data_IF_329532753205
#
_entry.id   IF_329532753205
#
_cell.length_a   1.000
_cell.length_b   1.000
_cell.length_c   1.000
_cell.angle_alpha   90.00
_cell.angle_beta   90.00
_cell.angle_gamma   90.00
#
_symmetry.space_group_name_H-M   'P 1'
#
loop_
_entity.id
_entity.type
_entity.pdbx_description
1 polymer ?
#
# COMPACT_ATOMS: atom_id res chain seq x y z
N UNK A 1 -13.63 8.90 -30.60
CA UNK A 1 -12.65 8.82 -29.46
C UNK A 1 -13.22 8.93 -27.83
N UNK A 2 -13.49 7.55 -27.00
CA UNK A 2 -13.97 7.94 -26.25
C UNK A 2 -13.26 8.59 -24.72
N UNK A 3 -13.14 9.77 -24.45
CA UNK A 3 -12.59 10.05 -23.73
C UNK A 3 -12.62 9.88 -22.43
N UNK A 4 -11.14 9.68 -21.96
CA UNK A 4 -10.82 9.08 -21.02
C UNK A 4 -11.17 10.77 -19.18
N UNK A 5 -12.26 10.07 -18.58
CA UNK A 5 -12.62 10.73 -17.65
C UNK A 5 -12.10 10.71 -16.39
N UNK A 6 -11.36 8.82 -15.91
CA UNK A 6 -10.92 9.03 -14.85
C UNK A 6 -9.70 8.04 -15.42
N UNK A 7 -8.33 8.52 -14.23
CA UNK A 7 -7.49 8.10 -14.36
C UNK A 7 -7.39 6.49 -13.49
N UNK A 8 -6.95 5.14 -14.25
CA UNK A 8 -7.05 3.68 -13.53
C UNK A 8 -6.05 3.40 -12.08
N UNK A 9 -4.96 4.40 -12.17
CA UNK A 9 -4.19 4.75 -11.00
C UNK A 9 -5.11 5.68 -10.19
N UNK A 10 -5.75 6.67 -10.09
CA UNK A 10 -6.35 7.64 -9.70
C UNK A 10 -7.52 6.82 -8.83
N UNK A 11 -8.06 5.35 -9.92
CA UNK A 11 -9.33 4.88 -8.96
C UNK A 11 -8.52 4.03 -8.03
N UNK A 12 -7.40 3.17 -8.70
CA UNK A 12 -6.88 2.31 -7.53
C UNK A 12 -6.57 2.82 -6.02
N UNK A 13 -5.82 4.00 -6.26
CA UNK A 13 -5.31 4.16 -5.28
C UNK A 13 -6.88 4.81 -4.43
N UNK A 14 -8.08 5.51 -5.04
CA UNK A 14 -9.23 5.82 -4.55
C UNK A 14 -9.86 4.82 -3.93
N UNK A 15 -10.01 3.63 -4.42
CA UNK A 15 -10.62 2.27 -3.50
C UNK A 15 -9.72 1.81 -2.74
N UNK A 16 -8.40 2.23 -2.38
CA UNK A 16 -7.88 1.85 -1.52
C UNK A 16 -7.81 2.84 -0.06
N UNK A 17 -8.58 4.06 -0.35
CA UNK A 17 -8.84 5.22 0.54
C UNK A 17 -9.26 5.00 1.67
N UNK A 18 -9.20 4.44 3.08
CA UNK A 18 -10.14 4.17 3.90
C UNK A 18 -10.91 4.18 4.20
N UNK A 19 -11.92 5.79 4.47
CA UNK A 19 -13.20 6.02 3.44
C UNK A 19 -14.08 5.14 2.83
N UNK A 20 -13.36 4.88 1.42
CA UNK A 20 -14.23 4.42 0.36
C UNK A 20 -14.05 2.70 0.48
N UNK A 21 -13.10 2.68 1.27
CA UNK A 21 -13.12 0.67 1.67
C UNK A 21 -14.43 0.41 2.80
N UNK A 22 -14.36 1.69 3.61
CA UNK A 22 -15.13 1.46 4.74
C UNK A 22 -16.61 0.90 3.92
N UNK A 23 -16.81 2.37 2.69
CA UNK A 23 -18.54 1.93 2.03
C UNK A 23 -18.20 0.84 1.26
N UNK A 24 -17.07 0.44 0.54
CA UNK A 24 -17.36 -0.76 0.00
C UNK A 24 -17.41 -2.19 0.58
N UNK A 25 -17.08 -2.17 2.27
CA UNK A 25 -17.04 -2.99 2.98
C UNK A 25 -18.35 -3.28 3.70
N UNK A 26 -19.03 -1.74 3.91
CA UNK A 26 -20.55 -1.81 4.33
C UNK A 26 -21.72 -2.37 3.57
N UNK A 27 -21.53 -2.03 2.04
CA UNK A 27 -22.14 -2.86 1.27
C UNK A 27 -22.16 -3.72 0.65
N UNK A 28 -20.86 -4.62 1.16
CA UNK A 28 -20.28 -5.79 0.75
C UNK A 28 -21.64 -6.67 1.67
N UNK A 29 -21.52 -8.13 1.14
CA UNK A 29 -22.84 -9.30 1.04
C UNK A 29 -22.16 -9.36 2.76
N UNK A 30 -23.29 -9.99 3.42
CA UNK A 30 -23.05 -10.44 5.07
C UNK A 30 -22.53 -11.69 5.42
N UNK A 31 -22.54 -12.57 4.10
CA UNK A 31 -21.86 -14.29 3.84
C UNK A 31 -20.33 -14.13 4.31
N UNK A 32 -19.89 -15.01 5.03
CA UNK A 32 -18.39 -15.84 5.46
C UNK A 32 -17.45 -15.30 3.85
N UNK A 33 -18.00 -14.94 2.25
CA UNK A 33 -17.17 -14.38 1.31
C UNK A 33 -17.67 -12.87 1.16
N UNK A 34 -17.24 -12.14 1.53
CA UNK A 34 -17.26 -11.12 0.94
C UNK A 34 -17.33 -10.59 -0.14
N UNK A 35 -18.48 -10.41 -0.96
CA UNK A 35 -19.18 -10.23 -2.38
C UNK A 35 -19.35 -8.99 -1.79
N UNK A 36 -19.15 -8.10 -3.71
CA UNK A 36 -19.59 -6.50 -3.90
C UNK A 36 -20.99 -7.05 -4.82
N UNK A 37 -22.16 -6.98 -4.77
CA UNK A 37 -22.63 -6.63 -5.67
C UNK A 37 -22.55 -5.39 -6.92
N UNK A 38 -22.53 -5.50 -8.23
CA UNK A 38 -22.74 -4.58 -9.22
C UNK A 38 -23.27 -4.06 -9.17
N UNK A 39 -24.94 -4.17 -8.72
CA UNK A 39 -25.55 -3.12 -8.92
C UNK A 39 -25.90 -2.05 -7.40
N UNK A 40 -24.86 -2.83 -6.82
CA UNK A 40 -24.62 -2.31 -5.19
C UNK A 40 -23.23 -0.91 -6.07
N UNK A 41 -22.24 -1.61 -6.79
CA UNK A 41 -20.88 -1.14 -6.42
C UNK A 41 -21.49 0.05 -7.85
N UNK A 42 -21.87 0.10 -8.69
CA UNK A 42 -22.40 1.38 -9.48
C UNK A 42 -23.27 2.68 -8.99
N UNK A 43 -23.86 2.28 -7.74
CA UNK A 43 -24.40 3.66 -7.03
C UNK A 43 -23.34 4.34 -6.14
N UNK A 44 -21.84 3.42 -6.20
CA UNK A 44 -20.95 4.35 -5.35
C UNK A 44 -20.78 5.30 -5.91
N UNK A 45 -20.96 7.13 -4.86
CA UNK A 45 -20.49 7.84 -5.46
C UNK A 45 -19.16 7.88 -5.49
N UNK A 46 -18.45 8.83 -6.18
CA UNK A 46 -17.12 8.75 -6.37
C UNK A 46 -16.39 10.33 -6.39
N UNK A 47 -15.48 11.07 -6.07
CA UNK A 47 -14.86 11.95 -5.74
C UNK A 47 -14.00 12.08 -7.32
N UNK A 48 -14.48 12.50 -8.30
CA UNK A 48 -13.80 12.50 -9.47
C UNK A 48 -14.09 14.09 -9.91
N UNK A 49 -12.26 14.38 -9.15
CA UNK A 49 -11.37 15.81 -9.96
C UNK A 49 -10.95 15.82 -11.67
N UNK A 50 -10.48 16.98 -12.20
CA UNK A 50 -10.09 16.83 -13.21
C UNK A 50 -9.01 16.06 -13.77
N UNK A 51 -8.95 15.49 -14.93
CA UNK A 51 -7.42 14.69 -14.67
C UNK A 51 -6.52 14.99 -14.96
N UNK A 52 -6.08 16.65 -14.69
CA UNK A 52 -4.86 16.94 -14.59
C UNK A 52 -4.37 16.62 -13.08
N UNK A 53 -5.31 17.16 -11.90
CA UNK A 53 -5.26 17.02 -10.25
C UNK A 53 -5.59 15.61 -10.50
N UNK A 54 -6.43 14.53 -11.04
CA UNK A 54 -6.14 13.19 -10.30
C UNK A 54 -4.44 12.69 -10.70
N UNK A 55 -3.60 13.14 -11.71
CA UNK A 55 -2.74 12.74 -12.16
C UNK A 55 -1.47 13.30 -11.16
N UNK A 56 -1.59 14.65 -10.69
CA UNK A 56 -1.10 14.97 -9.32
C UNK A 56 -1.24 14.76 -8.08
N UNK A 57 -2.29 14.14 -7.72
CA UNK A 57 -2.72 13.00 -6.22
C UNK A 57 -1.86 11.95 -7.23
N UNK A 58 -2.14 10.94 -7.87
CA UNK A 58 -1.10 10.03 -8.10
C UNK A 58 0.16 9.85 -7.99
N UNK A 59 0.50 10.85 -9.26
CA UNK A 59 2.16 11.25 -8.61
C UNK A 59 2.84 11.31 -6.88
N UNK A 60 1.88 11.92 -6.07
CA UNK A 60 2.18 12.44 -5.02
C UNK A 60 2.18 10.59 -3.98
N UNK A 61 1.00 9.78 -4.17
CA UNK A 61 0.93 8.59 -3.66
C UNK A 61 1.82 8.12 -4.09
N UNK A 62 2.45 8.05 -5.54
CA UNK A 62 2.96 6.99 -6.02
C UNK A 62 4.53 7.61 -5.06
N UNK A 63 5.18 8.65 -5.23
CA UNK A 63 6.30 9.13 -4.59
C UNK A 63 5.78 8.70 -3.03
N UNK A 64 5.15 8.67 -2.09
CA UNK A 64 4.99 8.21 -0.75
C UNK A 64 5.32 6.83 -0.69
N UNK A 65 4.57 6.17 -1.62
CA UNK A 65 4.54 4.06 -1.49
C UNK A 65 6.32 4.12 -1.50
N UNK A 66 6.83 4.85 -2.98
CA UNK A 66 8.30 4.22 -3.31
C UNK A 66 8.89 4.56 -1.45
N UNK A 67 8.61 5.82 -0.98
CA UNK A 67 9.51 6.38 0.37
C UNK A 67 9.13 5.36 1.19
N UNK A 68 8.33 4.50 1.32
CA UNK A 68 8.12 3.51 2.59
C UNK A 68 8.69 2.20 1.32
N UNK A 69 8.85 1.43 0.78
CA UNK A 69 9.36 0.66 -0.23
C UNK A 69 10.92 1.19 0.35
N UNK A 70 11.60 1.83 0.40
CA UNK A 70 13.03 2.46 0.57
C UNK A 70 13.29 1.79 2.17
N UNK A 71 12.35 2.73 3.28
CA UNK A 71 12.69 2.53 4.57
C UNK A 71 12.21 1.10 5.00
N UNK A 72 11.73 0.16 4.41
CA UNK A 72 11.70 -1.24 4.63
C UNK A 72 13.22 -1.97 4.41
N UNK A 73 13.51 -1.45 2.79
CA UNK A 73 14.80 -2.33 2.40
C UNK A 73 16.28 -1.54 3.55
N UNK A 74 16.13 -0.02 3.78
CA UNK A 74 16.44 0.21 5.03
C UNK A 74 16.58 -0.29 6.29
N UNK A 75 15.78 -0.83 6.43
CA UNK A 75 15.81 -1.25 7.92
C UNK A 75 15.86 -2.76 7.64
N UNK A 76 15.39 -3.65 6.49
CA UNK A 76 16.16 -5.06 6.23
C UNK A 76 17.84 -5.13 6.52
N UNK A 77 18.31 -3.95 6.03
CA UNK A 77 19.42 -4.41 5.24
C UNK A 77 20.54 -3.53 6.61
N UNK A 78 19.80 -2.81 7.65
CA UNK A 78 20.32 -2.02 9.04
C UNK A 78 20.48 -3.74 9.33
N UNK A 79 19.38 -4.59 9.85
CA UNK A 79 19.20 -6.01 10.83
C UNK A 79 20.35 -7.09 9.77
N UNK A 80 20.68 -6.82 8.88
CA UNK A 80 21.92 -7.85 8.46
C UNK A 80 22.79 -7.15 8.66
N UNK A 81 23.59 -6.10 8.50
CA UNK A 81 24.57 -4.92 9.02
C UNK A 81 24.76 -5.39 10.46
N UNK A 82 23.95 -5.50 11.05
CA UNK A 82 23.82 -5.47 12.94
C UNK A 82 24.65 -7.02 13.10
N UNK A 83 23.91 -7.94 12.74
CA UNK A 83 23.91 -9.35 12.51
C UNK A 83 25.33 -9.54 12.09
N UNK A 84 25.85 -8.87 11.33
CA UNK A 84 27.15 -9.20 10.41
C UNK A 84 28.10 -8.37 11.44
N UNK A 85 27.95 -7.26 11.94
CA UNK A 85 29.40 -6.66 12.86
C UNK A 85 29.16 -7.34 13.85
N UNK A 86 27.67 -8.03 14.72
CA UNK A 86 28.16 -8.71 15.83
C UNK A 86 29.03 -10.13 15.82
N UNK A 87 28.72 -10.92 14.67
CA UNK A 87 29.65 -11.95 14.61
C UNK A 87 31.01 -11.50 14.42
N UNK A 88 31.44 -10.62 13.77
CA UNK A 88 32.90 -9.63 13.71
C UNK A 88 33.15 -9.49 14.69
N UNK A 89 32.54 -9.12 15.63
CA UNK A 89 33.02 -8.42 16.49
C UNK A 89 33.14 -9.94 17.88
N UNK A 90 32.39 -10.37 17.97
CA UNK A 90 32.09 -11.01 19.46
C UNK A 90 32.39 -12.97 18.68
N UNK A 91 32.75 -13.23 17.59
CA UNK A 91 32.69 -14.68 16.92
C UNK A 91 31.87 -15.06 16.72
N UNK A 92 31.19 -16.66 16.43
CA UNK A 92 31.02 -17.74 16.34
C UNK A 92 29.94 -17.81 18.11
N UNK A 93 29.01 -17.54 18.00
CA UNK A 93 28.04 -17.28 19.59
C UNK A 93 28.22 -18.69 20.19
N UNK A 94 28.50 -20.57 19.52
CA UNK A 94 28.07 -21.43 19.86
C UNK A 94 29.97 -21.59 20.39
N UNK A 95 31.07 -20.98 19.63
CA UNK A 95 32.23 -21.10 20.39
C UNK A 95 32.62 -19.95 21.31
N UNK A 96 31.50 -19.42 21.85
CA UNK A 96 32.19 -17.97 22.86
C UNK A 96 31.91 -18.51 23.82
N UNK A 97 33.54 -18.81 24.68
CA UNK A 97 33.76 -19.18 26.00
C UNK A 97 33.15 -18.29 27.06
N UNK A 98 32.29 -17.51 27.03
CA UNK A 98 31.93 -16.49 27.79
C UNK A 98 30.28 -16.49 27.39
N UNK A 99 29.62 -17.23 26.61
CA UNK A 99 28.13 -17.64 26.57
C UNK A 99 27.56 -18.38 27.24
#
# INVERSE_FOLDING_TARGET
MKREIISNKYLKYYLKYEPTRKVLLNIAGEGNQKFIPLSKLKKIEIFLPPLPTQKKIVAILEKAEKLKGWRREADELTDEFLKSTFLEMFGDPVKNPMG
#
